data_IF_498951812608
#
_entry.id   IF_498951812608
#
_cell.length_a   1.000
_cell.length_b   1.000
_cell.length_c   1.000
_cell.angle_alpha   90.00
_cell.angle_beta   90.00
_cell.angle_gamma   90.00
#
_symmetry.space_group_name_H-M   'P 1'
#
loop_
_entity.id
_entity.type
_entity.pdbx_description
1 polymer ?
#
# COMPACT_ATOMS: atom_id res chain seq x y z
N UNK A 1 4.64 -6.82 -4.21
CA UNK A 1 4.37 -5.74 -4.64
C UNK A 1 5.60 -4.91 -4.97
N UNK A 2 5.93 -4.33 -5.93
CA UNK A 2 7.25 -3.46 -6.30
C UNK A 2 6.92 -2.00 -6.12
N UNK A 3 8.21 -0.91 -5.55
CA UNK A 3 7.72 0.35 -5.65
C UNK A 3 8.53 0.54 -6.53
N UNK A 4 7.01 1.94 -7.24
CA UNK A 4 6.84 1.64 -9.00
C UNK A 4 8.12 3.08 -9.19
N UNK A 5 8.84 3.66 -8.38
CA UNK A 5 10.19 4.51 -8.55
C UNK A 5 10.94 3.93 -8.96
N UNK A 6 11.78 2.77 -7.64
CA UNK A 6 12.58 2.23 -8.16
C UNK A 6 12.77 0.73 -8.46
N UNK A 7 11.28 0.31 -8.62
CA UNK A 7 11.21 -1.22 -8.58
C UNK A 7 11.28 -2.35 -7.79
N UNK A 8 12.01 -1.83 -6.48
CA UNK A 8 12.09 -2.33 -5.25
C UNK A 8 10.79 -3.31 -4.22
N UNK A 9 11.36 -4.41 -3.69
CA UNK A 9 10.01 -5.28 -3.21
C UNK A 9 9.86 -3.92 -1.79
N UNK A 10 8.27 -4.30 -2.06
CA UNK A 10 7.35 -3.67 -0.59
C UNK A 10 7.43 -4.56 -0.11
N UNK A 11 7.19 -4.28 1.30
CA UNK A 11 6.40 -5.25 2.21
C UNK A 11 5.62 -4.40 3.09
N UNK A 12 4.55 -5.58 3.55
CA UNK A 12 3.39 -5.07 3.80
C UNK A 12 3.60 -4.45 5.38
N UNK A 13 3.17 -3.81 5.91
CA UNK A 13 3.45 -2.91 7.02
C UNK A 13 1.94 -3.17 7.70
N UNK A 14 1.00 -2.68 7.53
CA UNK A 14 0.00 -2.50 8.82
C UNK A 14 -1.49 -2.51 7.69
N UNK A 15 -2.97 -2.78 8.00
CA UNK A 15 -4.07 -2.88 7.65
C UNK A 15 -4.58 -1.15 8.40
N UNK A 16 -4.59 -0.59 7.90
CA UNK A 16 -5.55 0.84 8.40
C UNK A 16 -6.82 1.41 8.21
N UNK A 17 -7.80 0.99 9.13
CA UNK A 17 -9.27 2.04 8.70
C UNK A 17 -9.58 3.35 8.72
N UNK A 18 -9.64 3.53 7.33
CA UNK A 18 -9.62 5.33 7.26
C UNK A 18 -11.13 5.56 6.06
N UNK A 19 -12.12 6.15 6.78
CA UNK A 19 -13.31 6.98 5.90
C UNK A 19 -14.28 5.60 5.55
N UNK A 20 -14.09 4.83 6.67
CA UNK A 20 -14.64 3.13 6.96
C UNK A 20 -14.08 2.38 5.58
N UNK A 21 -12.93 2.42 4.93
CA UNK A 21 -12.35 1.82 4.44
C UNK A 21 -11.04 0.74 4.42
N UNK A 22 -10.67 -0.20 4.62
CA UNK A 22 -9.51 -0.66 4.41
C UNK A 22 -8.28 -0.60 3.68
N UNK A 23 -7.32 -0.09 3.83
CA UNK A 23 -6.06 0.57 3.65
C UNK A 23 -4.53 -0.33 3.53
N UNK A 24 -4.36 -1.24 2.94
CA UNK A 24 -3.36 -1.80 3.38
C UNK A 24 -1.78 -0.99 2.83
N UNK A 25 -1.26 -1.16 4.04
CA UNK A 25 0.30 -0.10 3.78
C UNK A 25 1.40 -0.76 3.10
N UNK A 26 1.99 -0.12 2.39
CA UNK A 26 3.35 -0.77 2.06
C UNK A 26 4.49 0.00 2.07
N UNK A 27 5.45 -0.43 2.60
CA UNK A 27 6.84 0.18 2.54
C UNK A 27 7.74 -0.39 1.69
N UNK A 28 8.54 0.46 0.65
CA UNK A 28 9.80 -0.16 0.27
C UNK A 28 10.91 -0.52 0.95
N UNK A 29 11.28 -1.51 0.73
CA UNK A 29 12.43 -2.03 1.45
C UNK A 29 13.92 -1.66 1.68
N UNK A 30 13.56 -0.45 0.34
CA UNK A 30 15.10 0.20 0.08
C UNK A 30 15.22 1.17 1.17
N UNK A 31 16.56 1.11 1.91
CA UNK A 31 16.65 1.97 3.00
C UNK A 31 16.27 3.04 2.84
N UNK A 32 16.86 4.04 1.67
CA UNK A 32 16.67 5.18 0.84
C UNK A 32 15.32 5.70 0.97
N UNK A 33 14.57 4.54 0.88
CA UNK A 33 12.96 5.00 0.18
C UNK A 33 12.43 4.73 0.95
N UNK A 34 11.68 5.52 2.04
CA UNK A 34 10.94 5.72 3.20
C UNK A 34 9.53 5.98 2.58
N UNK A 35 9.39 5.15 1.81
CA UNK A 35 7.96 6.03 1.35
C UNK A 35 6.92 4.90 1.61
N UNK A 36 5.71 5.07 1.60
CA UNK A 36 4.82 4.19 2.44
C UNK A 36 3.46 4.28 1.52
N UNK A 37 3.15 3.34 0.61
CA UNK A 37 2.03 3.08 -0.52
C UNK A 37 1.05 2.71 0.13
N UNK A 38 0.09 3.29 -0.06
CA UNK A 38 -1.66 2.46 0.32
C UNK A 38 -2.13 1.87 -1.38
N UNK A 39 -2.66 0.19 -1.09
CA UNK A 39 -2.91 0.09 -2.37
C UNK A 39 -3.57 -0.69 -2.64
N UNK A 40 -4.54 -0.63 -1.43
CA UNK A 40 -6.44 -1.12 -1.47
C UNK A 40 -7.18 -0.24 -0.70
N UNK A 41 -8.43 0.46 -1.55
CA UNK A 41 -9.29 0.83 -1.19
C UNK A 41 -10.51 -0.43 -1.16
N UNK A 42 -10.92 -0.98 0.15
CA UNK A 42 -11.74 -2.12 0.25
C UNK A 42 -12.72 -1.19 1.02
N UNK A 43 -13.83 -1.02 -0.12
CA UNK A 43 -15.15 -0.64 0.76
C UNK A 43 -16.19 -2.12 0.07
N UNK A 44 -16.48 -2.49 1.11
CA UNK A 44 -17.56 -3.72 1.46
C UNK A 44 -16.78 -5.12 1.03
N UNK A 45 -15.83 -5.22 1.14
CA UNK A 45 -15.24 -6.40 0.86
C UNK A 45 -14.97 -6.75 -0.44
N UNK A 46 -15.00 -5.75 -1.23
CA UNK A 46 -14.98 -5.74 -2.51
C UNK A 46 -13.30 -4.85 -2.74
N UNK A 47 -12.33 -5.78 -3.30
CA UNK A 47 -11.10 -4.97 -3.32
C UNK A 47 -10.72 -3.82 -4.80
N UNK A 48 -11.19 -2.44 -4.48
CA UNK A 48 -10.53 -1.50 -5.50
C UNK A 48 -9.45 -1.16 -5.84
N UNK A 49 -8.94 -1.79 -6.55
CA UNK A 49 -7.01 -1.40 -6.77
C UNK A 49 -7.22 -0.08 -6.69
N UNK A 50 -6.25 0.53 -5.77
CA UNK A 50 -5.98 1.55 -5.48
C UNK A 50 -5.33 2.30 -6.83
N UNK A 51 -5.51 3.15 -8.00
CA UNK A 51 -4.95 3.32 -8.86
C UNK A 51 -3.90 4.20 -8.22
N UNK A 52 -2.41 3.83 -8.64
CA UNK A 52 -1.56 4.63 -8.15
C UNK A 52 -1.34 5.85 -9.09
#
# INVERSE_FOLDING_TARGET
>A
MNCPLDGWECTHLEDVEIDGRTHELHQCRKPQCRRIYNLLKVKNGKKEEAKT
#
